data_IF_195142490842
#
_entry.id   IF_195142490842
#
_cell.length_a   1.000
_cell.length_b   1.000
_cell.length_c   1.000
_cell.angle_alpha   90.00
_cell.angle_beta   90.00
_cell.angle_gamma   90.00
#
_symmetry.space_group_name_H-M   'P 1'
#
loop_
_entity.id
_entity.type
_entity.pdbx_description
1 polymer ?
#
# COMPACT_ATOMS: atom_id res chain seq x y z
N UNK A 1 -10.60 32.00 -25.66
CA UNK A 1 -10.17 31.81 -23.86
C UNK A 1 -12.07 31.03 -23.31
N UNK A 2 -11.17 30.02 -22.27
CA UNK A 2 -12.48 30.02 -21.23
C UNK A 2 -13.24 31.29 -20.75
N UNK A 3 -14.58 31.14 -20.88
CA UNK A 3 -14.92 32.51 -20.09
C UNK A 3 -15.85 31.76 -18.85
N UNK A 4 -17.23 31.19 -19.11
CA UNK A 4 -18.26 30.82 -18.10
C UNK A 4 -18.05 28.87 -17.96
N UNK A 5 -18.48 28.37 -16.71
CA UNK A 5 -19.06 27.15 -17.19
C UNK A 5 -20.14 27.09 -15.84
N UNK A 6 -20.91 26.07 -16.65
CA UNK A 6 -22.36 26.06 -15.53
C UNK A 6 -22.66 24.11 -15.98
N UNK A 7 -22.92 23.77 -15.12
CA UNK A 7 -23.49 22.06 -15.26
C UNK A 7 -24.76 21.88 -14.83
N UNK A 8 -25.52 21.33 -15.61
CA UNK A 8 -26.87 20.94 -15.17
C UNK A 8 -26.83 19.53 -15.23
N UNK A 9 -28.04 19.26 -13.64
CA UNK A 9 -28.23 17.79 -13.28
C UNK A 9 -29.17 17.56 -13.11
N UNK A 10 -29.33 16.43 -13.14
CA UNK A 10 -30.97 15.89 -13.07
C UNK A 10 -31.77 16.18 -11.47
N UNK A 11 -33.08 16.43 -11.45
CA UNK A 11 -33.54 17.15 -10.46
C UNK A 11 -33.76 16.51 -9.07
N UNK A 12 -32.94 14.97 -9.24
CA UNK A 12 -32.97 14.25 -7.90
C UNK A 12 -31.82 14.03 -7.87
N UNK A 13 -29.97 14.41 -7.93
CA UNK A 13 -28.99 14.76 -8.09
C UNK A 13 -28.48 15.88 -7.25
N UNK A 14 -28.23 15.69 -5.97
CA UNK A 14 -27.41 16.91 -5.13
C UNK A 14 -26.49 17.81 -5.74
N UNK A 15 -26.77 19.07 -6.29
CA UNK A 15 -25.85 20.28 -6.73
C UNK A 15 -24.54 20.44 -5.75
N UNK A 16 -24.64 20.21 -4.10
CA UNK A 16 -23.47 19.95 -3.41
C UNK A 16 -22.41 19.49 -3.21
N UNK A 17 -22.95 18.19 -4.31
CA UNK A 17 -21.65 17.15 -4.54
C UNK A 17 -20.62 17.75 -5.77
N UNK A 18 -21.40 18.55 -6.57
CA UNK A 18 -20.33 18.87 -7.48
C UNK A 18 -19.63 20.17 -7.13
N UNK A 19 -19.51 20.92 -5.91
CA UNK A 19 -19.10 21.48 -5.37
C UNK A 19 -17.31 21.64 -5.70
N UNK A 20 -16.68 20.45 -5.56
CA UNK A 20 -15.49 20.50 -6.02
C UNK A 20 -15.03 20.76 -7.75
N UNK A 21 -15.90 21.24 -8.46
CA UNK A 21 -15.80 21.57 -9.87
C UNK A 21 -16.01 22.77 -9.88
N UNK A 22 -16.76 23.58 -9.31
CA UNK A 22 -16.54 25.05 -8.91
C UNK A 22 -15.31 25.56 -8.93
N UNK A 23 -14.27 24.56 -7.86
CA UNK A 23 -13.39 25.46 -7.91
C UNK A 23 -12.43 25.21 -8.88
N UNK A 24 -12.28 24.41 -9.74
CA UNK A 24 -11.85 23.71 -11.32
C UNK A 24 -12.17 24.88 -12.19
N UNK A 25 -13.50 25.27 -12.19
CA UNK A 25 -14.13 26.39 -13.38
C UNK A 25 -13.77 27.19 -12.75
N UNK A 26 -13.12 28.02 -11.74
CA UNK A 26 -12.91 29.35 -11.40
C UNK A 26 -11.07 29.12 -11.98
N UNK A 27 -10.91 27.84 -11.71
CA UNK A 27 -9.38 27.85 -11.93
C UNK A 27 -9.07 28.12 -13.15
N UNK A 28 -9.69 27.87 -14.14
CA UNK A 28 -9.68 27.86 -15.51
C UNK A 28 -10.65 28.93 -16.35
N UNK A 29 -11.10 29.82 -15.81
CA UNK A 29 -12.12 30.86 -16.09
C UNK A 29 -10.86 32.04 -16.64
N UNK A 30 -10.96 32.34 -17.88
CA UNK A 30 -10.62 33.35 -18.80
C UNK A 30 -8.75 32.82 -19.10
N UNK A 31 -8.54 31.48 -19.22
CA UNK A 31 -7.61 30.77 -19.41
C UNK A 31 -7.63 30.51 -20.54
N UNK A 32 -6.41 30.04 -21.52
CA UNK A 32 -6.12 29.61 -23.18
C UNK A 32 -7.72 28.26 -23.04
N UNK A 33 -8.06 28.15 -24.23
CA UNK A 33 -9.02 27.01 -24.17
C UNK A 33 -7.76 26.33 -24.26
N UNK A 34 -8.38 24.80 -23.85
CA UNK A 34 -7.37 23.64 -23.65
C UNK A 34 -8.22 22.29 -24.06
N UNK A 35 -8.06 21.48 -24.82
CA UNK A 35 -9.40 20.02 -25.28
C UNK A 35 -8.64 19.55 -23.66
N UNK A 36 -7.53 19.18 -23.20
CA UNK A 36 -7.35 18.37 -22.25
C UNK A 36 -7.83 18.57 -20.75
N UNK A 37 -8.13 20.67 -20.63
CA UNK A 37 -8.98 20.68 -19.48
C UNK A 37 -10.62 20.46 -19.33
N UNK A 38 -10.91 20.29 -20.99
CA UNK A 38 -12.10 19.71 -20.75
C UNK A 38 -12.37 18.20 -20.76
N UNK A 39 -11.06 17.11 -21.18
CA UNK A 39 -11.37 15.89 -20.23
C UNK A 39 -11.18 15.75 -18.60
N UNK A 40 -10.29 16.95 -18.36
CA UNK A 40 -10.27 16.89 -16.78
C UNK A 40 -11.30 16.92 -15.98
N UNK A 41 -12.21 17.86 -16.45
CA UNK A 41 -13.90 18.17 -16.28
C UNK A 41 -14.70 17.10 -16.00
N UNK A 42 -14.18 16.73 -17.68
CA UNK A 42 -15.39 15.58 -17.23
C UNK A 42 -14.91 13.94 -17.02
N UNK A 43 -13.73 13.49 -16.34
CA UNK A 43 -12.87 12.69 -15.77
C UNK A 43 -13.56 13.04 -14.39
N UNK A 44 -13.38 14.29 -14.13
CA UNK A 44 -13.66 15.07 -12.46
C UNK A 44 -15.34 14.10 -12.54
N UNK A 45 -16.17 15.11 -13.22
CA UNK A 45 -17.46 14.45 -13.14
C UNK A 45 -17.53 12.97 -12.59
N UNK A 46 -17.11 12.27 -13.88
CA UNK A 46 -17.50 10.97 -13.65
C UNK A 46 -16.92 10.02 -12.30
N UNK A 47 -15.78 10.79 -11.59
CA UNK A 47 -15.19 10.43 -10.48
C UNK A 47 -15.94 11.08 -9.20
N UNK A 48 -17.03 11.95 -9.42
CA UNK A 48 -17.77 12.37 -8.44
C UNK A 48 -18.92 11.28 -8.28
N UNK A 49 -19.17 11.06 -9.61
CA UNK A 49 -20.51 9.91 -9.92
C UNK A 49 -20.53 8.89 -9.54
N UNK A 50 -19.04 8.77 -9.29
CA UNK A 50 -19.08 7.12 -9.19
C UNK A 50 -18.80 6.76 -7.44
N UNK A 51 -18.41 8.23 -6.84
CA UNK A 51 -18.11 8.21 -5.60
C UNK A 51 -19.28 8.42 -4.76
N UNK A 52 -20.45 8.95 -5.46
CA UNK A 52 -21.92 9.58 -4.83
C UNK A 52 -22.91 8.25 -5.17
N UNK A 53 -22.21 7.34 -6.05
CA UNK A 53 -23.73 6.77 -6.11
C UNK A 53 -24.27 7.15 -7.41
N UNK A 54 -24.15 7.67 -8.14
CA UNK A 54 -24.42 8.32 -9.12
C UNK A 54 -24.62 7.24 -10.35
N UNK A 55 -25.48 6.32 -10.41
CA UNK A 55 -25.62 5.39 -11.47
C UNK A 55 -25.34 5.87 -13.00
N UNK A 56 -24.81 5.72 -13.79
CA UNK A 56 -24.96 5.61 -15.40
C UNK A 56 -25.22 6.96 -15.94
N UNK A 57 -24.18 7.82 -15.57
CA UNK A 57 -24.72 9.31 -16.06
C UNK A 57 -24.39 9.19 -17.87
N UNK A 58 -24.72 10.37 -18.54
CA UNK A 58 -24.33 10.72 -19.74
C UNK A 58 -24.02 11.85 -19.48
N UNK A 59 -22.49 12.58 -20.47
CA UNK A 59 -22.51 14.21 -19.90
C UNK A 59 -22.48 14.49 -21.46
N UNK A 60 -23.39 15.73 -21.84
CA UNK A 60 -22.90 16.32 -23.26
C UNK A 60 -22.93 17.59 -22.51
N UNK A 61 -21.64 17.93 -23.17
CA UNK A 61 -20.87 19.09 -23.52
C UNK A 61 -21.35 20.43 -24.50
N UNK A 62 -22.12 21.01 -24.28
CA UNK A 62 -22.82 22.28 -25.16
C UNK A 62 -21.33 23.37 -25.29
N UNK A 63 -20.82 24.09 -25.90
CA UNK A 63 -19.86 24.77 -26.31
C UNK A 63 -20.95 26.33 -27.16
N UNK A 64 -20.64 27.28 -25.97
CA UNK A 64 -21.45 28.55 -26.88
C UNK A 64 -20.44 29.46 -27.05
N UNK A 65 -20.29 29.29 -28.55
CA UNK A 65 -19.18 30.47 -28.85
C UNK A 65 -20.02 32.10 -28.53
N UNK A 66 -19.22 33.28 -27.75
CA UNK A 66 -19.43 34.30 -27.53
C UNK A 66 -18.46 35.29 -28.50
N UNK A 67 -19.09 36.71 -28.69
CA UNK A 67 -18.29 38.01 -28.91
C UNK A 67 -16.88 37.93 -28.86
N UNK A 68 -15.52 38.11 -29.07
CA UNK A 68 -14.15 38.49 -28.65
C UNK A 68 -13.97 36.85 -28.18
N UNK A 69 -14.06 35.84 -29.22
CA UNK A 69 -13.17 34.63 -28.98
C UNK A 69 -12.99 33.80 -27.62
N UNK A 70 -14.33 33.86 -26.91
CA UNK A 70 -14.61 33.80 -25.43
C UNK A 70 -15.75 32.47 -25.47
N UNK A 71 -15.20 31.30 -25.27
CA UNK A 71 -16.50 30.12 -25.09
C UNK A 71 -16.92 29.67 -23.68
N UNK A 72 -18.71 29.42 -23.80
CA UNK A 72 -19.05 29.50 -22.68
C UNK A 72 -19.45 27.63 -22.72
N UNK A 73 -18.97 26.64 -21.54
CA UNK A 73 -19.41 25.78 -21.38
C UNK A 73 -20.58 25.20 -20.27
N UNK A 74 -21.68 24.78 -21.26
CA UNK A 74 -22.98 23.91 -20.39
C UNK A 74 -22.63 22.38 -20.10
N UNK A 75 -22.31 21.73 -19.36
CA UNK A 75 -21.74 20.61 -18.73
C UNK A 75 -23.65 19.90 -18.56
N UNK A 76 -24.17 18.99 -19.70
CA UNK A 76 -25.25 18.45 -19.34
C UNK A 76 -25.28 17.00 -18.88
N UNK A 77 -25.77 17.05 -17.79
CA UNK A 77 -26.12 15.56 -16.81
C UNK A 77 -27.59 14.96 -16.93
N UNK A 78 -27.14 13.78 -17.56
CA UNK A 78 -28.05 13.40 -17.89
C UNK A 78 -28.43 12.02 -17.08
N UNK A 79 -29.17 10.92 -17.00
CA UNK A 79 -29.43 10.06 -16.40
C UNK A 79 -29.17 8.70 -17.62
N UNK A 80 -27.85 8.37 -18.06
CA UNK A 80 -27.19 7.31 -19.20
C UNK A 80 -28.04 5.85 -18.82
N UNK A 81 -28.30 5.06 -19.91
CA UNK A 81 -28.23 3.71 -20.28
C UNK A 81 -27.78 2.95 -19.06
N UNK A 82 -28.38 2.46 -18.46
CA UNK A 82 -27.92 1.10 -17.49
C UNK A 82 -27.51 0.14 -17.89
N UNK A 83 -25.65 -0.15 -17.86
CA UNK A 83 -25.16 -1.42 -18.59
C UNK A 83 -25.22 -2.06 -17.24
N UNK A 84 -25.03 -3.56 -16.49
CA UNK A 84 -25.09 -4.22 -16.12
C UNK A 84 -24.12 -5.40 -16.80
N UNK A 85 -23.01 -6.20 -15.96
CA UNK A 85 -21.97 -6.94 -15.91
C UNK A 85 -22.82 -8.35 -16.25
N UNK A 86 -22.72 -9.09 -17.27
CA UNK A 86 -23.30 -10.02 -17.44
C UNK A 86 -22.63 -11.40 -16.84
N UNK A 87 -21.19 -11.07 -17.43
CA UNK A 87 -19.80 -12.23 -17.05
C UNK A 87 -18.72 -11.98 -17.30
N UNK A 88 -17.64 -12.05 -16.41
CA UNK A 88 -16.21 -11.79 -15.57
C UNK A 88 -15.31 -13.21 -16.67
N UNK A 89 -15.13 -12.89 -17.97
CA UNK A 89 -14.29 -14.18 -18.45
C UNK A 89 -12.89 -13.76 -18.09
N UNK A 90 -11.82 -14.68 -17.55
CA UNK A 90 -10.81 -14.78 -16.90
C UNK A 90 -9.92 -15.69 -17.83
N UNK A 91 -9.06 -15.17 -18.63
CA UNK A 91 -7.95 -15.71 -19.31
C UNK A 91 -6.58 -15.69 -19.62
N UNK A 92 -5.80 -16.69 -19.96
CA UNK A 92 -4.64 -16.71 -19.43
C UNK A 92 -3.34 -16.25 -18.75
N UNK A 93 -4.23 -17.08 -17.15
CA UNK A 93 -3.61 -17.35 -15.60
C UNK A 93 -3.38 -18.52 -15.95
N UNK A 94 -2.05 -18.78 -15.99
CA UNK A 94 -1.65 -20.43 -16.53
C UNK A 94 -1.23 -20.99 -14.82
N UNK A 95 -0.64 -19.91 -13.84
CA UNK A 95 0.32 -19.67 -12.77
C UNK A 95 -0.70 -19.21 -11.55
N UNK A 96 -1.10 -18.03 -11.58
CA UNK A 96 -2.19 -18.31 -11.18
C UNK A 96 -3.68 -18.62 -10.97
N UNK A 97 -3.99 -18.45 -9.62
CA UNK A 97 -5.46 -19.12 -9.47
C UNK A 97 -6.45 -17.83 -9.80
N UNK A 98 -7.54 -18.72 -10.66
CA UNK A 98 -8.53 -17.32 -10.83
C UNK A 98 -9.27 -16.77 -9.17
N UNK A 99 -9.30 -17.93 -8.30
CA UNK A 99 -9.70 -17.17 -7.19
C UNK A 99 -9.06 -15.83 -6.87
N UNK A 100 -8.13 -16.07 -6.84
CA UNK A 100 -6.80 -14.58 -6.68
C UNK A 100 -7.29 -13.28 -7.95
N UNK A 101 -7.25 -13.90 -8.61
CA UNK A 101 -7.85 -12.48 -9.68
C UNK A 101 -9.19 -12.31 -9.55
N UNK A 102 -10.11 -13.19 -9.44
CA UNK A 102 -11.65 -12.38 -9.05
C UNK A 102 -11.74 -11.75 -7.55
N UNK A 103 -10.63 -11.95 -6.56
CA UNK A 103 -10.60 -11.17 -5.08
C UNK A 103 -9.93 -9.66 -5.84
N UNK A 104 -9.63 -9.39 -6.93
CA UNK A 104 -9.01 -7.90 -7.04
C UNK A 104 -10.19 -7.24 -8.16
N UNK A 105 -11.05 -7.88 -8.34
CA UNK A 105 -12.31 -7.34 -9.21
C UNK A 105 -12.98 -6.43 -8.36
N UNK A 106 -13.55 -5.10 -8.37
CA UNK A 106 -14.01 -4.61 -7.79
C UNK A 106 -15.57 -4.16 -8.23
N UNK A 107 -15.86 -4.34 -9.68
CA UNK A 107 -17.39 -4.91 -10.19
C UNK A 107 -17.39 -5.65 -10.59
N UNK A 108 -19.02 -6.57 -10.01
CA UNK A 108 -18.85 -8.10 -10.00
C UNK A 108 -19.76 -8.26 -11.01
N UNK A 109 -19.73 -9.69 -11.33
CA UNK A 109 -20.93 -10.26 -12.11
C UNK A 109 -22.53 -10.00 -11.57
N UNK A 110 -23.52 -9.11 -12.44
CA UNK A 110 -24.90 -8.58 -11.88
C UNK A 110 -24.69 -7.07 -11.29
N UNK A 111 -23.43 -6.59 -11.28
CA UNK A 111 -23.34 -5.15 -10.81
C UNK A 111 -24.27 -4.15 -11.97
N UNK A 112 -23.71 -2.79 -11.45
CA UNK A 112 -24.07 -1.75 -12.67
C UNK A 112 -22.16 -2.00 -12.90
N UNK A 113 -22.41 -1.72 -14.37
CA UNK A 113 -21.05 -1.41 -15.28
C UNK A 113 -20.33 -0.11 -14.96
N UNK A 114 -19.49 0.00 -14.37
CA UNK A 114 -18.69 1.48 -13.81
C UNK A 114 -16.97 1.33 -14.80
N UNK A 115 -16.71 2.16 -15.42
CA UNK A 115 -15.68 2.45 -15.79
C UNK A 115 -14.17 2.30 -15.01
N UNK A 116 -14.68 3.29 -14.17
CA UNK A 116 -13.66 3.33 -13.09
C UNK A 116 -13.36 2.95 -12.41
N UNK A 117 -14.59 1.84 -11.71
CA UNK A 117 -14.27 0.58 -10.77
C UNK A 117 -13.81 -0.45 -11.56
N UNK A 118 -13.90 -0.34 -13.21
CA UNK A 118 -13.36 -1.46 -13.44
C UNK A 118 -12.15 -0.95 -13.88
N UNK A 119 -11.57 0.30 -14.28
CA UNK A 119 -9.97 0.44 -13.98
C UNK A 119 -9.49 0.12 -13.01
N UNK A 120 -9.88 0.69 -11.91
CA UNK A 120 -9.67 0.45 -10.66
C UNK A 120 -9.12 -1.31 -10.07
N UNK A 121 -10.17 -2.34 -10.59
CA UNK A 121 -9.78 -3.74 -10.93
C UNK A 121 -8.21 -3.72 -12.03
N UNK A 122 -8.57 -3.58 -13.15
CA UNK A 122 -6.78 -3.11 -13.92
C UNK A 122 -5.69 -2.90 -13.27
N UNK A 123 -6.45 -1.89 -12.39
CA UNK A 123 -4.75 -0.86 -11.94
C UNK A 123 -4.28 -2.47 -10.26
N UNK A 124 -5.53 -2.84 -9.70
CA UNK A 124 -5.23 -3.72 -8.71
C UNK A 124 -4.90 -4.56 -9.31
N UNK A 125 -5.12 -5.54 -10.88
CA UNK A 125 -3.94 -6.75 -10.82
C UNK A 125 -2.89 -5.85 -11.04
N UNK A 126 -2.45 -5.01 -12.06
CA UNK A 126 -1.28 -4.40 -12.31
C UNK A 126 -0.42 -4.53 -11.28
N UNK A 127 -0.97 -3.82 -10.23
CA UNK A 127 0.00 -3.21 -8.93
C UNK A 127 0.18 -4.59 -8.07
N UNK A 128 -0.13 -6.00 -8.25
CA UNK A 128 0.04 -6.81 -7.61
C UNK A 128 1.45 -7.59 -8.37
N UNK A 129 1.94 -7.33 -9.33
CA UNK A 129 3.07 -7.66 -10.25
C UNK A 129 3.44 -9.17 -10.04
N UNK A 130 2.32 -9.71 -10.40
CA UNK A 130 2.12 -11.15 -11.11
C UNK A 130 2.31 -10.94 -12.50
N UNK A 131 1.49 -10.12 -12.92
CA UNK A 131 1.63 -10.65 -14.61
C UNK A 131 2.22 -9.43 -15.36
N UNK A 132 2.59 -9.91 -16.32
CA UNK A 132 3.47 -9.02 -17.32
C UNK A 132 2.75 -7.96 -18.24
N UNK A 133 1.01 -8.43 -18.64
CA UNK A 133 0.28 -7.56 -19.12
C UNK A 133 -1.28 -8.15 -18.10
N UNK A 134 -2.29 -6.98 -18.44
CA UNK A 134 -3.28 -7.45 -18.29
C UNK A 134 -4.25 -5.91 -18.91
N UNK A 135 -5.21 -6.67 -20.10
CA UNK A 135 -6.27 -6.78 -21.03
C UNK A 135 -7.23 -6.92 -20.53
N UNK A 136 -8.03 -5.55 -20.66
CA UNK A 136 -9.06 -5.86 -20.61
C UNK A 136 -10.24 -5.86 -22.11
N UNK A 137 -11.25 -6.17 -22.32
CA UNK A 137 -11.54 -6.52 -23.79
C UNK A 137 -13.09 -6.51 -23.29
N UNK A 138 -14.11 -5.53 -23.35
CA UNK A 138 -15.58 -5.25 -22.54
C UNK A 138 -16.54 -5.53 -24.73
N UNK A 139 -17.25 -6.52 -24.03
CA UNK A 139 -18.42 -6.74 -25.21
C UNK A 139 -19.78 -6.79 -24.51
N UNK A 140 -20.69 -6.43 -25.97
CA UNK A 140 -21.80 -6.47 -25.60
C UNK A 140 -22.32 -7.88 -25.20
N UNK A 141 -23.38 -8.35 -24.21
CA UNK A 141 -23.63 -9.01 -23.80
C UNK A 141 -24.97 -9.76 -24.36
N UNK A 142 -25.44 -10.51 -23.33
CA UNK A 142 -26.71 -11.76 -24.61
C UNK A 142 -27.35 -10.95 -25.04
N UNK A 143 -28.37 -10.01 -24.15
CA UNK A 143 -28.95 -8.59 -24.14
C UNK A 143 -28.68 -7.13 -24.02
N UNK A 144 -29.63 -6.49 -24.72
CA UNK A 144 -29.39 -5.10 -24.93
C UNK A 144 -29.20 -4.19 -23.00
N UNK A 145 -28.56 -4.10 -22.99
CA UNK A 145 -27.99 -3.12 -21.44
C UNK A 145 -27.21 -4.15 -20.52
N UNK A 146 -26.58 -5.34 -21.35
CA UNK A 146 -25.47 -6.58 -20.86
C UNK A 146 -24.33 -6.07 -21.09
N UNK A 147 -23.31 -6.55 -20.39
CA UNK A 147 -21.65 -6.77 -21.13
C UNK A 147 -20.95 -7.44 -20.54
N UNK A 148 -19.76 -8.27 -21.22
CA UNK A 148 -19.04 -9.39 -21.08
C UNK A 148 -18.02 -7.99 -20.82
N UNK A 149 -16.94 -9.11 -19.38
CA UNK A 149 -15.60 -8.32 -19.40
C UNK A 149 -15.05 -9.86 -20.06
N UNK A 150 -14.02 -9.75 -20.83
CA UNK A 150 -13.03 -10.48 -20.94
C UNK A 150 -11.81 -10.24 -20.45
N UNK A 151 -11.30 -10.38 -19.27
CA UNK A 151 -10.13 -9.89 -18.76
C UNK A 151 -8.54 -11.08 -18.89
N UNK A 152 -7.54 -10.57 -19.86
CA UNK A 152 -6.63 -11.84 -20.28
C UNK A 152 -5.64 -10.94 -19.62
N UNK A 153 -4.85 -11.69 -19.03
CA UNK A 153 -3.76 -11.93 -18.08
C UNK A 153 -2.68 -12.59 -18.82
N UNK A 154 -1.48 -12.28 -18.67
CA UNK A 154 0.17 -12.86 -18.75
C UNK A 154 0.99 -12.78 -17.57
N UNK A 155 0.85 -14.38 -16.83
CA UNK A 155 1.37 -14.45 -15.92
C UNK A 155 3.08 -14.09 -16.42
N UNK A 156 3.97 -13.67 -15.18
CA UNK A 156 5.56 -13.60 -15.07
C UNK A 156 5.92 -14.43 -13.69
N UNK A 157 7.48 -14.55 -14.01
CA UNK A 157 8.23 -15.23 -12.74
C UNK A 157 8.14 -14.25 -11.83
N UNK A 158 7.37 -14.79 -10.26
CA UNK A 158 7.72 -13.81 -9.24
C UNK A 158 8.80 -14.77 -8.10
N UNK A 159 9.22 -14.83 -8.77
CA UNK A 159 10.71 -16.07 -7.74
C UNK A 159 11.62 -14.82 -7.99
N UNK A 160 12.53 -14.19 -6.97
CA UNK A 160 13.64 -13.36 -6.95
C UNK A 160 14.59 -14.34 -6.03
N UNK A 161 15.96 -14.32 -6.64
CA UNK A 161 17.14 -14.47 -5.91
C UNK A 161 17.82 -13.25 -5.61
N UNK A 162 18.52 -12.86 -4.36
CA UNK A 162 19.41 -11.70 -4.61
C UNK A 162 20.35 -12.48 -3.44
N UNK A 163 21.68 -11.65 -3.88
CA UNK A 163 22.53 -11.89 -3.32
C UNK A 163 23.67 -10.53 -3.27
N UNK A 164 24.00 -10.52 -2.20
CA UNK A 164 24.88 -9.23 -1.63
C UNK A 164 26.04 -9.59 -0.98
N UNK A 165 27.37 -8.28 -1.11
CA UNK A 165 28.92 -8.62 -0.32
C UNK A 165 28.93 -6.86 -0.41
N UNK A 166 29.11 -7.09 0.91
CA UNK A 166 29.89 -5.55 1.42
C UNK A 166 31.48 -5.33 1.94
N UNK A 167 31.82 -4.59 1.95
CA UNK A 167 32.63 -4.16 3.13
C UNK A 167 32.62 -2.85 3.35
N UNK A 168 32.97 -2.09 5.20
CA UNK A 168 32.69 -1.61 5.43
C UNK A 168 33.37 -1.40 6.72
N UNK A 169 33.28 0.42 7.52
CA UNK A 169 33.79 0.28 8.72
C UNK A 169 33.70 -0.65 9.97
N UNK A 170 32.48 -1.44 9.93
CA UNK A 170 31.91 -2.72 10.50
C UNK A 170 32.43 -4.35 10.20
N UNK A 171 33.35 -3.97 9.15
CA UNK A 171 33.74 -5.42 8.85
C UNK A 171 33.20 -5.71 7.51
N UNK A 172 33.07 -6.98 6.91
CA UNK A 172 32.41 -7.53 5.61
C UNK A 172 31.14 -7.90 6.07
N UNK A 173 30.34 -7.57 5.47
CA UNK A 173 29.01 -8.18 5.03
C UNK A 173 28.69 -9.22 3.84
N UNK A 174 27.92 -10.04 3.85
CA UNK A 174 26.87 -11.04 2.98
C UNK A 174 25.81 -10.73 3.40
N UNK A 175 24.92 -11.49 2.32
CA UNK A 175 23.70 -11.18 2.34
C UNK A 175 23.29 -12.19 0.86
N UNK A 176 22.17 -13.29 1.41
CA UNK A 176 21.24 -13.89 0.75
C UNK A 176 19.30 -13.37 0.65
N UNK A 177 18.90 -13.79 -0.28
CA UNK A 177 17.70 -13.23 0.09
C UNK A 177 16.87 -14.42 -1.13
N UNK A 178 15.69 -14.87 -0.98
CA UNK A 178 14.74 -15.59 -1.45
C UNK A 178 13.49 -14.93 -1.29
N UNK A 179 12.56 -14.95 -2.69
CA UNK A 179 11.26 -13.87 -2.42
C UNK A 179 10.69 -14.72 -3.49
N UNK A 180 9.21 -14.62 -3.14
CA UNK A 180 8.73 -15.64 -3.93
C UNK A 180 7.31 -14.77 -3.60
N UNK A 181 6.66 -14.40 -4.62
CA UNK A 181 5.69 -13.38 -5.03
C UNK A 181 3.80 -14.24 -4.87
N UNK A 182 4.01 -15.08 -5.12
CA UNK A 182 2.96 -16.02 -5.94
C UNK A 182 2.75 -17.50 -5.54
N UNK A 183 3.40 -17.84 -4.57
CA UNK A 183 3.00 -19.43 -4.21
C UNK A 183 1.95 -19.82 -3.98
N UNK A 184 2.20 -20.79 -4.42
CA UNK A 184 1.29 -22.20 -5.75
C UNK A 184 -0.14 -21.41 -6.03
N UNK A 185 0.39 -20.06 -6.49
CA UNK A 185 -0.38 -19.07 -7.63
C UNK A 185 -1.72 -18.45 -6.90
N UNK A 186 -1.56 -18.26 -5.38
CA UNK A 186 -2.62 -17.75 -4.66
C UNK A 186 -1.97 -16.26 -4.27
N UNK A 187 -1.11 -15.53 -4.69
CA UNK A 187 -0.61 -14.40 -4.48
C UNK A 187 0.24 -14.22 -3.20
N UNK A 188 0.60 -15.63 -2.77
CA UNK A 188 1.31 -15.72 -1.14
C UNK A 188 2.68 -14.96 -1.25
N UNK A 189 2.92 -14.31 -0.35
CA UNK A 189 4.20 -14.13 -0.36
C UNK A 189 5.22 -14.62 0.38
N UNK A 190 6.30 -15.61 -0.09
CA UNK A 190 7.47 -15.80 0.69
C UNK A 190 9.14 -15.29 0.69
N UNK A 191 9.14 -14.56 1.92
CA UNK A 191 10.74 -13.78 1.75
C UNK A 191 11.39 -14.80 3.11
N UNK A 192 12.77 -15.12 2.55
CA UNK A 192 13.66 -16.12 3.08
C UNK A 192 14.89 -14.96 3.00
N UNK A 193 15.77 -14.60 4.10
CA UNK A 193 16.89 -13.69 3.98
C UNK A 193 17.71 -14.16 5.22
N UNK A 194 19.10 -14.30 4.75
CA UNK A 194 20.33 -14.83 5.91
C UNK A 194 21.18 -13.27 5.38
N UNK A 195 21.28 -12.81 6.91
CA UNK A 195 22.66 -11.28 6.20
C UNK A 195 23.59 -11.99 7.21
N UNK A 196 24.98 -12.07 7.23
CA UNK A 196 25.92 -12.28 7.61
C UNK A 196 26.83 -11.24 7.78
N UNK A 197 27.35 -10.88 8.90
CA UNK A 197 28.43 -10.44 9.09
C UNK A 197 29.45 -10.81 10.18
N UNK A 198 30.42 -9.91 10.22
CA UNK A 198 31.54 -9.80 11.04
C UNK A 198 31.38 -10.53 12.24
N UNK A 199 30.13 -9.83 13.49
CA UNK A 199 30.19 -10.26 13.97
C UNK A 199 28.41 -10.26 14.15
N UNK A 200 27.74 -10.45 13.12
CA UNK A 200 26.44 -11.24 13.45
C UNK A 200 25.88 -12.34 12.25
N UNK A 201 24.99 -13.13 12.76
CA UNK A 201 24.15 -13.65 11.65
C UNK A 201 22.69 -14.02 11.85
N UNK A 202 22.20 -13.20 10.69
CA UNK A 202 20.80 -13.09 11.05
C UNK A 202 19.93 -13.70 9.91
N UNK A 203 19.46 -14.43 10.35
CA UNK A 203 17.82 -15.14 9.28
C UNK A 203 16.67 -14.66 9.51
N UNK A 204 15.89 -14.39 8.69
CA UNK A 204 14.37 -13.75 8.59
C UNK A 204 13.79 -14.82 7.48
N UNK A 205 12.32 -15.63 8.19
CA UNK A 205 11.86 -15.93 7.26
C UNK A 205 10.51 -15.67 7.27
N UNK A 206 9.63 -15.18 6.21
CA UNK A 206 8.42 -14.67 6.28
C UNK A 206 7.10 -15.14 5.29
N UNK A 207 6.35 -15.15 5.67
CA UNK A 207 5.07 -16.12 4.93
C UNK A 207 3.52 -14.94 4.91
N UNK A 208 3.68 -14.12 4.38
CA UNK A 208 2.79 -13.37 3.95
C UNK A 208 1.17 -13.51 2.90
N UNK A 209 0.00 -13.98 3.78
CA UNK A 209 -1.36 -13.93 2.26
C UNK A 209 -1.93 -13.00 2.31
N UNK A 210 -1.81 -12.24 1.47
CA UNK A 210 -2.80 -10.81 1.38
C UNK A 210 -4.28 -11.00 1.74
N UNK A 211 -4.94 -12.07 1.35
CA UNK A 211 -6.28 -11.75 1.32
C UNK A 211 -6.40 -13.32 1.96
N UNK A 212 -6.35 -13.21 3.23
CA UNK A 212 -6.90 -14.21 3.93
C UNK A 212 -8.11 -14.98 4.05
N UNK A 213 -8.31 -15.94 4.05
CA UNK A 213 -9.86 -16.46 3.94
C UNK A 213 -11.35 -15.13 2.92
N UNK A 214 -10.16 -15.45 1.34
CA UNK A 214 -11.52 -14.54 0.79
C UNK A 214 -11.41 -12.95 1.43
N UNK A 215 -10.79 -12.09 2.10
CA UNK A 215 -10.87 -10.96 2.88
C UNK A 215 -9.70 -10.67 2.55
N UNK A 216 -10.32 -8.77 2.57
CA UNK A 216 -9.36 -7.71 2.41
C UNK A 216 -8.17 -7.67 3.45
N UNK A 217 -8.21 -8.56 4.46
CA UNK A 217 -7.24 -8.72 5.43
C UNK A 217 -5.92 -9.51 5.36
N UNK A 218 -4.49 -8.85 5.34
CA UNK A 218 -3.52 -9.92 5.18
C UNK A 218 -3.21 -10.43 6.83
N UNK A 219 -2.67 -12.08 6.37
CA UNK A 219 -2.32 -12.63 7.40
C UNK A 219 -0.50 -12.71 7.02
N UNK A 220 0.20 -12.57 8.51
CA UNK A 220 1.60 -12.68 7.81
C UNK A 220 2.25 -13.32 9.41
N UNK A 221 3.04 -14.15 8.99
CA UNK A 221 3.49 -14.95 10.11
C UNK A 221 5.24 -15.11 9.87
N UNK A 222 5.82 -14.52 10.74
CA UNK A 222 7.27 -14.67 10.79
C UNK A 222 8.01 -15.09 11.55
N UNK A 223 9.49 -15.65 11.54
CA UNK A 223 10.56 -16.11 12.38
C UNK A 223 11.45 -15.34 12.14
N UNK A 224 12.46 -15.20 12.99
CA UNK A 224 13.69 -14.43 13.14
C UNK A 224 14.48 -14.94 14.35
N UNK A 225 15.63 -15.12 13.52
CA UNK A 225 16.68 -15.56 14.28
C UNK A 225 18.25 -14.90 14.04
N UNK A 226 18.46 -14.15 15.15
CA UNK A 226 19.94 -13.35 15.40
C UNK A 226 21.00 -13.88 16.32
N UNK A 227 22.10 -13.60 16.07
CA UNK A 227 22.85 -14.09 16.80
C UNK A 227 24.47 -13.04 16.88
N UNK A 228 24.39 -11.87 17.78
CA UNK A 228 25.83 -11.30 17.58
C UNK A 228 26.96 -11.65 18.61
N UNK A 229 28.03 -11.61 17.87
CA UNK A 229 29.18 -11.77 18.93
C UNK A 229 29.97 -10.47 18.87
N UNK A 230 29.92 -10.12 19.92
CA UNK A 230 31.03 -8.72 20.19
C UNK A 230 31.62 -9.01 21.23
N UNK A 231 32.21 -10.13 21.18
CA UNK A 231 33.10 -10.88 23.00
C UNK A 231 34.44 -10.04 22.76
N UNK A 232 34.83 -9.74 21.46
CA UNK A 232 35.94 -9.58 21.52
C UNK A 232 36.28 -7.87 21.61
N UNK A 233 35.03 -7.08 20.83
CA UNK A 233 35.25 -5.72 20.94
C UNK A 233 34.44 -4.88 22.22
N UNK A 234 33.44 -5.33 22.78
CA UNK A 234 32.71 -5.06 23.44
C UNK A 234 32.12 -6.40 25.13
N UNK A 235 32.60 -7.44 25.07
CA UNK A 235 32.86 -8.63 25.68
C UNK A 235 31.60 -8.94 25.86
N UNK A 236 30.79 -8.81 24.96
CA UNK A 236 29.06 -9.57 25.29
C UNK A 236 28.51 -10.59 23.75
N UNK A 237 27.83 -11.42 24.20
CA UNK A 237 27.29 -12.18 23.19
C UNK A 237 25.55 -12.48 23.41
N UNK A 238 24.91 -11.87 22.09
CA UNK A 238 23.21 -11.70 22.05
C UNK A 238 22.67 -13.01 21.17
N UNK A 239 22.06 -13.63 21.66
CA UNK A 239 21.20 -14.25 20.51
C UNK A 239 20.18 -14.15 20.78
N UNK A 240 18.85 -13.79 19.45
CA UNK A 240 17.65 -13.39 19.76
C UNK A 240 16.74 -14.53 18.78
N UNK A 241 15.85 -14.99 19.33
CA UNK A 241 14.55 -15.89 18.57
C UNK A 241 13.12 -15.27 18.34
N UNK A 242 12.61 -14.94 17.28
CA UNK A 242 11.44 -14.44 17.36
C UNK A 242 10.37 -15.36 16.77
N UNK A 243 9.20 -15.05 17.20
CA UNK A 243 8.23 -16.20 16.25
C UNK A 243 7.08 -14.39 16.22
N UNK A 244 6.55 -14.40 15.39
CA UNK A 244 5.15 -12.95 15.44
C UNK A 244 4.39 -13.62 14.44
N UNK A 245 2.96 -13.33 14.71
CA UNK A 245 1.77 -13.35 13.69
C UNK A 245 1.22 -12.23 13.82
N UNK A 246 0.96 -11.98 12.81
CA UNK A 246 -0.05 -10.10 12.59
C UNK A 246 -1.08 -10.59 11.20
N UNK A 247 -1.90 -9.10 11.23
CA UNK A 247 -2.92 -9.25 10.25
C UNK A 247 -2.45 -7.61 9.92
N UNK A 248 -2.86 -7.54 8.92
CA UNK A 248 -3.34 -6.02 8.35
C UNK A 248 -4.22 -5.67 7.50
N UNK A 249 -4.93 -5.16 7.28
CA UNK A 249 -6.38 -4.07 6.68
C UNK A 249 -6.04 -2.38 6.61
N UNK A 250 -6.98 -2.04 5.83
CA UNK A 250 -7.51 -0.69 5.43
C UNK A 250 -8.64 -1.11 6.52
N UNK A 251 -8.63 -0.19 7.83
CA UNK A 251 -9.63 0.35 8.43
C UNK A 251 -10.82 1.87 7.83
N UNK A 252 -9.52 2.72 7.28
CA UNK A 252 -10.79 3.67 6.94
C UNK A 252 -9.87 4.31 5.31
N UNK A 253 -10.20 4.83 4.70
CA UNK A 253 -9.87 5.06 3.34
C UNK A 253 -8.19 5.72 3.45
N UNK A 254 -7.04 5.28 3.29
CA UNK A 254 -5.51 5.12 3.33
C UNK A 254 -5.06 5.29 4.62
N UNK A 255 -5.85 4.21 4.98
CA UNK A 255 -5.59 4.63 6.79
C UNK A 255 -5.72 2.65 7.26
N UNK A 256 -3.96 2.25 7.49
CA UNK A 256 -3.94 1.08 7.57
C UNK A 256 -3.17 0.51 9.17
N UNK A 257 -4.42 -0.03 9.36
CA UNK A 257 -3.97 -0.60 10.77
C UNK A 257 -3.28 -2.40 10.66
N UNK A 258 -2.08 -2.55 11.24
CA UNK A 258 -1.15 -3.95 11.39
C UNK A 258 -0.80 -4.53 12.82
N UNK A 259 -2.01 -5.05 13.44
CA UNK A 259 -1.79 -5.75 14.77
C UNK A 259 -0.78 -6.91 14.78
N UNK A 260 0.03 -7.14 15.63
CA UNK A 260 1.16 -8.25 14.93
C UNK A 260 1.13 -8.56 16.87
N UNK A 261 1.04 -10.10 17.10
CA UNK A 261 1.60 -10.38 18.35
C UNK A 261 3.02 -11.44 17.87
N UNK A 262 3.72 -10.89 19.09
CA UNK A 262 5.19 -11.65 18.81
C UNK A 262 5.99 -12.28 20.34
N UNK A 263 6.32 -13.57 20.21
CA UNK A 263 6.90 -13.67 21.19
C UNK A 263 8.60 -14.20 21.24
N UNK A 264 9.43 -13.84 21.52
CA UNK A 264 10.72 -13.78 21.66
C UNK A 264 11.76 -14.50 22.87
N UNK A 265 12.80 -14.92 22.74
CA UNK A 265 13.86 -15.39 23.82
C UNK A 265 14.95 -14.84 23.16
N UNK A 266 15.60 -13.95 24.17
CA UNK A 266 17.16 -13.01 24.12
C UNK A 266 17.94 -13.77 24.83
N UNK A 267 18.95 -14.77 24.83
CA UNK A 267 20.25 -14.79 25.84
C UNK A 267 21.17 -13.77 25.14
N UNK A 268 21.33 -13.03 26.58
CA UNK A 268 22.61 -12.23 26.46
C UNK A 268 23.47 -12.85 27.43
N UNK A 269 24.95 -12.77 26.94
CA UNK A 269 26.07 -13.32 28.03
C UNK A 269 27.26 -12.07 27.78
N UNK A 270 28.27 -12.40 28.94
CA UNK A 270 29.43 -11.06 29.16
C UNK A 270 30.17 -12.16 29.69
N UNK A 271 31.52 -11.56 29.17
CA UNK A 271 33.04 -11.63 29.28
C UNK A 271 33.30 -10.91 30.53
N UNK A 272 34.32 -11.58 31.37
CA UNK A 272 34.74 -10.26 32.29
C UNK A 272 35.48 -8.71 31.34
N UNK A 273 35.53 -8.90 30.57
CA UNK A 273 35.84 -7.20 29.74
C UNK A 273 34.48 -6.00 29.50
N UNK A 274 33.43 -6.68 29.71
CA UNK A 274 32.43 -6.24 29.54
C UNK A 274 32.14 -4.95 30.48
N UNK A 275 31.57 -4.11 29.86
CA UNK A 275 31.10 -2.53 30.57
C UNK A 275 30.05 -3.48 31.90
N UNK A 276 30.19 -2.95 32.59
CA UNK A 276 29.34 -2.66 34.07
C UNK A 276 27.65 -2.54 33.45
N UNK A 277 27.28 -1.96 32.70
CA UNK A 277 25.80 -2.11 31.84
C UNK A 277 25.33 -3.20 31.27
N UNK A 278 26.59 -4.01 30.49
CA UNK A 278 26.48 -5.49 29.88
C UNK A 278 26.26 -6.37 31.18
N UNK A 279 27.31 -6.44 32.07
CA UNK A 279 26.85 -7.36 32.74
C UNK A 279 25.69 -7.13 33.53
N UNK A 280 25.28 -6.29 34.09
CA UNK A 280 24.09 -6.06 34.76
C UNK A 280 22.43 -6.57 33.65
N UNK A 281 22.89 -6.68 32.76
CA UNK A 281 21.66 -7.80 31.32
C UNK A 281 22.07 -8.70 31.18
N UNK A 282 22.88 -9.22 31.57
CA UNK A 282 23.07 -10.59 31.52
C UNK A 282 22.34 -11.70 31.70
N UNK A 283 21.49 -12.18 30.95
CA UNK A 283 20.15 -13.01 31.60
C UNK A 283 19.50 -13.75 30.52
N UNK A 284 18.56 -14.76 30.67
CA UNK A 284 18.24 -14.79 29.77
C UNK A 284 16.51 -14.22 29.58
N UNK A 285 15.76 -14.08 28.84
CA UNK A 285 14.89 -12.67 28.48
C UNK A 285 13.73 -13.89 27.69
N UNK A 286 12.57 -13.89 27.86
CA UNK A 286 11.23 -14.35 27.29
C UNK A 286 10.40 -13.01 27.41
N UNK A 287 10.10 -12.70 25.91
CA UNK A 287 9.11 -11.62 26.17
C UNK A 287 8.20 -11.96 25.00
N UNK A 288 6.56 -11.93 25.40
CA UNK A 288 5.77 -11.29 24.37
C UNK A 288 5.06 -10.40 24.21
N UNK A 289 5.02 -9.94 23.24
CA UNK A 289 4.91 -8.30 22.99
C UNK A 289 3.31 -8.24 21.98
N UNK A 290 2.55 -7.35 21.65
CA UNK A 290 1.81 -6.97 20.99
C UNK A 290 2.15 -5.53 20.71
N UNK A 291 2.43 -6.02 18.89
CA UNK A 291 3.13 -5.02 18.38
C UNK A 291 2.15 -4.32 17.60
N UNK A 292 1.45 -2.87 16.73
CA UNK A 292 0.76 -2.76 16.16
C UNK A 292 1.62 -1.60 15.69
N UNK A 293 1.28 -1.23 14.28
CA UNK A 293 1.79 0.11 13.78
C UNK A 293 0.30 0.46 12.55
N UNK A 294 0.09 2.00 13.04
CA UNK A 294 -0.90 2.60 12.01
C UNK A 294 -0.28 3.42 10.94
N UNK A 295 -1.08 3.27 9.88
CA UNK A 295 -0.01 3.87 8.47
C UNK A 295 -1.45 4.12 7.83
N UNK A 296 -1.35 6.15 7.62
CA UNK A 296 -2.12 6.76 6.65
C UNK A 296 -0.89 7.38 5.56
N UNK A 297 -1.41 6.61 4.20
CA UNK A 297 -0.52 6.98 3.28
C UNK A 297 -1.54 7.37 1.89
N UNK A 298 -1.47 9.15 1.59
CA UNK A 298 -2.35 9.18 0.65
C UNK A 298 -1.22 9.79 -0.32
N UNK A 299 -0.01 9.08 -0.64
CA UNK A 299 0.67 8.88 -2.00
C UNK A 299 -0.13 8.87 -2.98
N UNK A 300 0.39 9.71 -4.11
CA UNK A 300 -0.30 9.14 -5.77
C UNK A 300 0.24 7.65 -6.37
N UNK A 301 1.19 7.43 -5.47
CA UNK A 301 1.52 6.11 -6.06
C UNK A 301 2.58 5.06 -4.91
N UNK A 302 2.70 4.00 -4.55
CA UNK A 302 3.42 3.33 -3.97
C UNK A 302 4.51 3.13 -4.61
N UNK A 303 5.04 3.32 -5.34
CA UNK A 303 5.86 3.32 -6.19
C UNK A 303 6.45 4.50 -7.26
N UNK A 304 7.57 5.14 -6.88
CA UNK A 304 7.86 6.45 -7.34
C UNK A 304 6.98 7.44 -7.17
N UNK A 305 6.35 7.29 -5.67
CA UNK A 305 5.61 8.74 -5.37
C UNK A 305 6.12 9.88 -6.12
N UNK A 306 5.08 10.84 -6.39
CA UNK A 306 5.72 12.15 -6.83
C UNK A 306 4.94 13.28 -6.12
N UNK A 307 3.94 13.14 -5.42
CA UNK A 307 3.01 14.01 -4.42
C UNK A 307 2.40 12.84 -3.25
N UNK A 308 2.42 13.57 -2.01
CA UNK A 308 1.57 13.56 -1.12
C UNK A 308 2.32 12.85 0.12
N UNK A 309 1.74 12.23 1.06
CA UNK A 309 2.95 11.48 2.30
C UNK A 309 2.42 10.25 2.85
N UNK A 310 2.90 9.87 3.15
CA UNK A 310 3.11 8.45 4.31
C UNK A 310 3.33 8.64 6.13
N UNK A 311 2.92 8.38 6.80
CA UNK A 311 2.97 8.79 8.14
C UNK A 311 2.62 7.46 8.87
N UNK A 312 3.64 7.04 9.56
CA UNK A 312 3.43 5.45 10.11
C UNK A 312 3.53 5.88 11.89
N UNK A 313 3.10 5.53 12.50
CA UNK A 313 2.84 5.09 14.20
C UNK A 313 3.27 3.81 14.51
N UNK A 314 4.39 3.35 15.13
CA UNK A 314 4.50 2.08 15.86
C UNK A 314 4.52 2.04 17.05
N UNK A 315 3.94 1.21 17.73
CA UNK A 315 4.15 0.70 19.25
C UNK A 315 4.27 -0.95 19.61
N UNK A 316 5.16 -0.78 20.44
CA UNK A 316 5.07 -2.42 21.12
C UNK A 316 5.33 -2.03 22.51
N UNK A 317 4.48 -3.34 22.77
CA UNK A 317 4.13 -3.49 24.46
C UNK A 317 4.15 -5.01 24.53
N UNK A 318 4.47 -4.58 26.00
CA UNK A 318 5.07 -6.23 26.35
C UNK A 318 3.34 -5.98 27.21
N UNK A 319 3.06 -7.97 27.25
CA UNK A 319 2.22 -8.12 27.22
C UNK A 319 2.71 -9.36 28.54
N UNK A 320 3.81 -10.09 28.41
CA UNK A 320 4.39 -10.71 29.37
C UNK A 320 5.94 -10.11 28.84
N UNK A 321 7.00 -9.81 29.90
CA UNK A 321 8.41 -9.96 29.50
C UNK A 321 9.06 -9.38 31.15
N UNK A 322 10.16 -10.05 30.86
CA UNK A 322 11.24 -9.81 32.38
C UNK A 322 11.93 -8.42 32.42
N UNK A 323 12.03 -7.72 30.97
CA UNK A 323 12.75 -6.73 30.73
C UNK A 323 11.78 -5.70 30.19
N UNK A 324 10.21 -5.23 30.96
CA UNK A 324 9.44 -4.52 30.61
C UNK A 324 9.25 -2.95 29.95
N UNK A 325 9.65 -2.78 28.88
CA UNK A 325 9.59 -1.42 28.34
C UNK A 325 8.41 -1.10 26.77
N UNK A 326 8.07 0.28 27.11
CA UNK A 326 7.36 0.32 25.32
C UNK A 326 8.25 0.80 24.58
N UNK A 327 8.00 0.74 23.56
CA UNK A 327 8.99 1.06 22.05
C UNK A 327 8.10 1.68 21.55
N UNK A 328 8.08 3.33 21.08
CA UNK A 328 7.15 3.99 20.31
C UNK A 328 8.18 4.97 19.30
N UNK A 329 7.65 4.11 17.84
CA UNK A 329 8.06 4.96 16.55
C UNK A 329 7.18 5.95 15.93
N UNK A 330 8.01 6.87 15.26
CA UNK A 330 6.95 7.51 14.41
C UNK A 330 7.96 8.30 12.99
N UNK A 331 7.71 7.60 12.05
CA UNK A 331 7.75 8.25 11.19
C UNK A 331 6.86 8.42 9.78
N UNK A 332 7.57 9.69 9.14
CA UNK A 332 6.43 10.70 8.30
C UNK A 332 7.84 10.70 7.26
N UNK A 333 7.05 11.02 6.08
CA UNK A 333 7.59 11.21 4.33
C UNK A 333 6.85 11.58 3.39
N UNK A 334 7.22 13.15 3.64
CA UNK A 334 6.14 13.29 2.24
C UNK A 334 7.05 13.59 1.00
N UNK A 335 6.17 14.06 -0.19
CA UNK A 335 6.53 13.85 -1.25
C UNK A 335 5.71 14.81 -2.36
N UNK A 336 7.00 15.52 -2.94
CA UNK A 336 6.35 17.11 -3.71
C UNK A 336 7.42 16.84 -5.17
N UNK A 337 6.38 16.71 -6.07
CA UNK A 337 7.19 17.32 -7.39
C UNK A 337 7.66 18.69 -7.73
N UNK A 338 8.43 19.24 -7.63
CA UNK A 338 9.37 20.37 -7.82
C UNK A 338 9.94 20.79 -8.86
N UNK A 339 10.10 20.03 -9.90
CA UNK A 339 10.29 20.11 -11.58
C UNK A 339 9.93 18.92 -12.04
N UNK A 340 9.59 19.12 -13.82
CA UNK A 340 9.75 17.80 -14.41
C UNK A 340 10.51 16.52 -13.85
N UNK A 341 10.05 15.62 -14.18
CA UNK A 341 11.03 14.27 -13.29
C UNK A 341 11.50 14.60 -12.56
N UNK A 342 11.66 15.41 -11.50
CA UNK A 342 12.56 16.03 -10.37
C UNK A 342 11.30 16.27 -9.00
N UNK A 343 11.76 14.67 -8.00
CA UNK A 343 10.74 14.53 -6.85
C UNK A 343 11.93 14.73 -5.47
N UNK A 344 11.38 16.13 -4.83
CA UNK A 344 11.86 16.46 -3.32
C UNK A 344 11.17 15.59 -2.21
N UNK A 345 12.00 14.84 -1.88
CA UNK A 345 11.51 13.96 -0.40
C UNK A 345 11.40 14.03 0.58
N UNK A 346 11.13 14.65 2.10
CA UNK A 346 11.45 15.38 2.92
C UNK A 346 10.99 13.94 4.49
N UNK A 347 11.67 13.38 4.68
CA UNK A 347 11.19 12.56 6.39
C UNK A 347 11.87 12.39 7.20
N UNK A 348 10.98 12.63 8.12
CA UNK A 348 11.42 12.48 9.73
C UNK A 348 10.94 10.97 10.45
N UNK A 349 12.11 10.79 11.03
CA UNK A 349 12.16 9.29 12.07
C UNK A 349 12.22 9.60 13.24
N UNK A 350 11.38 8.93 14.19
CA UNK A 350 11.67 9.24 15.71
C UNK A 350 11.05 7.78 16.79
N UNK A 351 12.36 7.10 17.15
CA UNK A 351 12.40 6.21 18.18
C UNK A 351 12.18 6.56 19.97
N UNK A 352 11.38 6.35 20.59
CA UNK A 352 11.64 6.53 22.26
C UNK A 352 11.37 5.23 22.83
N UNK A 353 11.95 4.53 23.64
CA UNK A 353 11.99 3.47 24.44
C UNK A 353 11.92 3.93 25.83
N UNK A 354 11.42 3.78 26.28
CA UNK A 354 10.78 3.93 28.25
C UNK A 354 10.92 2.51 28.62
N UNK A 355 11.36 2.68 29.71
CA UNK A 355 11.41 0.94 30.99
C UNK A 355 9.96 1.36 31.81
N UNK A 356 8.96 0.57 31.74
CA UNK A 356 7.86 0.29 32.99
C UNK A 356 8.53 0.24 34.06
N UNK A 357 9.82 -0.44 34.56
CA UNK A 357 9.99 -0.65 35.72
C UNK A 357 10.95 0.69 36.35
N UNK A 358 10.36 1.23 37.58
CA UNK A 358 11.05 2.07 38.22
C UNK A 358 12.70 1.84 38.51
N UNK A 359 13.66 2.45 38.12
CA UNK A 359 15.39 2.20 38.03
C UNK A 359 15.70 0.71 37.54
N UNK A 360 15.26 0.84 36.50
CA UNK A 360 15.45 -0.63 35.15
C UNK A 360 16.06 0.16 34.11
N UNK A 361 17.30 0.51 34.08
CA UNK A 361 17.83 0.76 32.65
C UNK A 361 16.95 -0.03 31.33
N UNK A 362 16.71 0.26 29.94
CA UNK A 362 15.95 -0.29 28.79
C UNK A 362 17.15 -1.04 28.29
N UNK A 363 16.77 -2.35 28.47
CA UNK A 363 17.96 -3.17 27.65
C UNK A 363 18.25 -3.06 26.60
N UNK A 364 19.59 -3.06 26.20
CA UNK A 364 20.60 -3.08 25.00
C UNK A 364 20.70 -4.76 24.26
N UNK A 365 20.03 -4.72 22.75
CA UNK A 365 19.78 -5.12 22.61
C UNK A 365 19.96 -5.22 20.89
#
# INVERSE_FOLDING_TARGET
>A
FFNTFEIKIPDDYNIKDFQELQKLFKSLENSAYSYGSIESILDEIDVIAAIKNYEFIDIKVDEIIEDDNKINFVFNIKEGNKFYVERINILGNNITNEAFIRQQIVVDEGDPFNSILHNKTINNLKSSRLFRSVVSDIKDGSAKGLKIINLTVEDQPTGEISAGAGYGSNGSSFSIGIKENNFNGNGIKLDANLALTENSIRGKFSYTNPYFSYSDRAVTASLESTSTDKEKDYGFKSSLNRISLGTGFEQFTNFYLKPQFSISNEVLTTTENASVNYKKQQGSYFDALLNYSMTYDNRNSSYKPSSGLVSTFLQEVPVISNGSSIVNGYQITGYKEIMEDTVLSVGLYTRAITSLKSNTDVRVS
#
